data_IF_684259624691
#
_entry.id   IF_684259624691
#
_cell.length_a   1.000
_cell.length_b   1.000
_cell.length_c   1.000
_cell.angle_alpha   90.00
_cell.angle_beta   90.00
_cell.angle_gamma   90.00
#
_symmetry.space_group_name_H-M   'P 1'
#
loop_
_entity.id
_entity.type
_entity.pdbx_description
1 polymer ?
#
# COMPACT_ATOMS: atom_id res chain seq x y z
N UNK A 1 22.34 -13.50 0.10
CA UNK A 1 22.40 -13.75 1.75
C UNK A 1 20.98 -13.58 2.05
N UNK A 2 20.48 -14.54 2.52
CA UNK A 2 19.33 -14.84 2.77
C UNK A 2 19.11 -13.69 4.51
N UNK A 3 18.02 -12.86 4.69
CA UNK A 3 17.90 -12.76 5.78
C UNK A 3 17.53 -12.92 6.92
N UNK A 4 18.15 -13.54 7.69
CA UNK A 4 18.39 -14.61 8.62
C UNK A 4 18.12 -13.64 9.55
N UNK A 5 17.41 -12.81 9.92
CA UNK A 5 17.14 -11.77 11.46
C UNK A 5 15.83 -12.32 11.87
N UNK A 6 15.84 -13.47 12.30
CA UNK A 6 14.44 -14.33 12.75
C UNK A 6 14.77 -14.50 14.12
N UNK A 7 14.64 -13.69 15.40
CA UNK A 7 14.10 -14.43 16.69
C UNK A 7 12.87 -14.97 16.83
N UNK A 8 13.01 -16.42 16.86
CA UNK A 8 12.00 -17.07 17.05
C UNK A 8 11.69 -17.44 18.47
N UNK A 9 10.35 -16.95 18.39
CA UNK A 9 9.77 -16.70 19.85
C UNK A 9 9.73 -17.68 20.37
N UNK A 10 9.26 -18.66 21.81
CA UNK A 10 8.83 -19.69 22.09
C UNK A 10 7.72 -20.54 21.46
N UNK A 11 7.29 -20.49 20.13
CA UNK A 11 6.35 -20.41 19.50
C UNK A 11 7.23 -20.63 17.93
N UNK A 12 8.16 -20.31 17.22
CA UNK A 12 8.53 -20.87 16.21
C UNK A 12 8.18 -19.51 15.37
N UNK A 13 7.69 -18.50 15.62
CA UNK A 13 7.35 -17.71 15.18
C UNK A 13 8.66 -16.92 14.56
N UNK A 14 8.93 -16.12 13.42
CA UNK A 14 9.68 -15.36 12.84
C UNK A 14 9.25 -13.55 13.64
N UNK A 15 9.80 -13.36 14.43
CA UNK A 15 9.36 -11.64 14.90
C UNK A 15 10.37 -10.61 14.36
N UNK A 16 10.22 -10.09 13.48
CA UNK A 16 10.26 -9.06 12.88
C UNK A 16 10.36 -8.03 13.80
N UNK A 17 11.28 -7.49 14.20
CA UNK A 17 11.35 -5.98 15.40
C UNK A 17 11.38 -4.46 13.46
N UNK A 18 10.53 -3.97 14.41
CA UNK A 18 10.03 -2.63 13.11
C UNK A 18 10.79 -1.78 14.18
N UNK A 19 11.73 -0.94 13.24
CA UNK A 19 12.41 -0.17 14.25
C UNK A 19 11.56 1.30 13.51
N UNK A 20 11.57 2.77 14.81
CA UNK A 20 11.07 3.92 13.83
C UNK A 20 11.58 4.44 13.09
N UNK A 21 12.74 4.50 12.60
CA UNK A 21 13.35 4.97 11.45
C UNK A 21 12.23 4.82 10.33
N UNK A 22 11.88 3.27 10.52
CA UNK A 22 10.98 3.02 8.67
C UNK A 22 9.70 3.89 9.08
N UNK A 23 9.14 4.40 10.34
CA UNK A 23 8.31 5.21 9.76
C UNK A 23 8.07 6.48 9.34
N UNK A 24 9.53 6.91 8.41
CA UNK A 24 9.35 8.12 7.65
C UNK A 24 8.84 7.41 6.34
N UNK A 25 9.20 6.39 5.92
CA UNK A 25 8.49 5.73 4.67
C UNK A 25 7.55 4.58 5.16
N UNK A 26 5.90 5.02 5.45
CA UNK A 26 5.20 4.46 5.33
C UNK A 26 4.63 3.25 4.89
N UNK A 27 4.80 3.04 3.49
CA UNK A 27 4.76 1.93 2.98
C UNK A 27 5.52 0.62 3.13
N UNK A 28 7.10 1.22 2.83
CA UNK A 28 8.03 0.05 3.42
C UNK A 28 7.47 -0.05 5.32
N UNK A 29 6.83 0.87 5.72
CA UNK A 29 6.31 0.55 7.74
C UNK A 29 5.28 -0.63 7.37
N UNK A 30 4.36 0.25 6.67
CA UNK A 30 3.27 -0.84 6.82
C UNK A 30 3.36 -2.09 6.31
N UNK A 31 4.45 -2.33 5.24
CA UNK A 31 4.55 -4.10 5.10
C UNK A 31 4.92 -4.76 5.85
N UNK A 32 6.49 -4.00 6.77
CA UNK A 32 7.29 -4.85 7.72
C UNK A 32 6.19 -5.39 8.65
N UNK A 33 5.59 -4.05 9.08
CA UNK A 33 3.89 -4.14 10.32
C UNK A 33 3.08 -5.54 10.49
N UNK A 34 2.80 -5.70 8.95
CA UNK A 34 2.04 -6.82 8.46
C UNK A 34 2.66 -8.20 8.37
N UNK A 35 4.03 -8.22 8.12
CA UNK A 35 5.29 -9.23 7.68
C UNK A 35 4.37 -11.05 8.89
N UNK A 36 4.26 -10.71 9.64
CA UNK A 36 3.62 -11.59 11.18
C UNK A 36 2.29 -11.55 11.24
N UNK A 37 1.31 -10.82 10.91
CA UNK A 37 0.15 -10.41 11.05
C UNK A 37 -0.60 -10.92 10.21
N UNK A 38 -0.44 -11.55 8.72
CA UNK A 38 -1.41 -11.74 7.73
C UNK A 38 -0.39 -12.42 6.87
N UNK A 39 -0.87 -13.76 6.81
CA UNK A 39 -0.59 -14.90 5.98
C UNK A 39 -0.96 -14.91 4.43
N UNK A 40 -2.27 -14.18 4.37
CA UNK A 40 -1.82 -14.36 2.30
C UNK A 40 -1.41 -13.09 1.62
N UNK A 41 -0.49 -12.55 2.61
CA UNK A 41 0.61 -11.23 1.61
C UNK A 41 1.68 -11.28 1.86
N UNK A 42 2.32 -12.70 1.62
CA UNK A 42 3.47 -13.05 1.61
C UNK A 42 4.52 -12.03 1.14
N UNK A 43 4.97 -10.81 1.41
CA UNK A 43 5.61 -10.16 0.60
C UNK A 43 7.48 -10.53 1.31
N UNK A 44 8.11 -9.95 0.30
CA UNK A 44 10.15 -10.20 1.06
C UNK A 44 10.58 -8.76 1.50
N UNK A 45 10.86 -9.04 2.41
CA UNK A 45 11.86 -7.93 2.91
C UNK A 45 13.64 -8.30 2.71
N UNK A 46 13.80 -7.38 1.96
CA UNK A 46 15.33 -7.42 1.84
C UNK A 46 16.01 -6.54 2.57
N UNK A 47 17.15 -6.54 3.40
CA UNK A 47 17.90 -5.25 4.27
C UNK A 47 19.40 -5.50 3.74
N UNK A 48 20.13 -4.73 3.56
CA UNK A 48 21.49 -4.24 2.99
C UNK A 48 22.20 -5.46 4.51
N UNK A 49 21.57 -4.89 5.50
CA UNK A 49 22.38 -5.21 6.76
C UNK A 49 21.31 -5.06 8.14
N UNK A 50 21.54 -5.98 8.80
CA UNK A 50 20.76 -6.16 10.13
C UNK A 50 21.82 -6.02 11.35
N UNK A 51 21.38 -5.53 12.71
CA UNK A 51 20.65 -4.50 12.35
C UNK A 51 20.77 -2.96 12.01
N UNK A 52 21.69 -2.84 11.77
CA UNK A 52 21.80 -1.47 11.55
C UNK A 52 22.16 -1.27 9.92
N UNK A 53 20.55 -1.40 8.95
CA UNK A 53 20.15 -1.27 7.83
C UNK A 53 20.37 0.10 7.67
N UNK A 54 20.79 0.06 6.27
CA UNK A 54 20.80 1.45 5.68
C UNK A 54 19.74 1.49 4.25
N UNK A 55 19.33 0.07 3.78
CA UNK A 55 18.54 0.11 2.74
C UNK A 55 17.37 -1.17 3.29
N UNK A 56 16.33 -0.40 2.89
CA UNK A 56 14.99 -1.80 2.60
C UNK A 56 14.32 -1.85 1.62
N UNK A 57 14.35 -3.08 0.87
CA UNK A 57 13.50 -3.25 0.04
C UNK A 57 12.15 -4.31 -0.13
N UNK A 58 11.08 -3.87 -0.38
CA UNK A 58 9.89 -5.01 0.01
C UNK A 58 9.44 -4.84 -1.33
N UNK A 59 9.38 -6.37 -1.85
CA UNK A 59 8.99 -6.64 -3.41
C UNK A 59 7.86 -8.19 -3.24
N UNK A 60 6.91 -8.51 -4.18
CA UNK A 60 6.32 -9.55 -3.93
C UNK A 60 7.13 -11.11 -4.01
N UNK A 61 6.31 -11.77 -3.35
CA UNK A 61 7.16 -12.59 -2.88
C UNK A 61 6.84 -13.92 -3.73
N UNK A 62 7.74 -15.24 -3.72
CA UNK A 62 7.85 -15.84 -4.86
C UNK A 62 6.60 -16.36 -5.65
N UNK A 63 5.36 -16.57 -4.62
CA UNK A 63 4.44 -17.19 -5.29
C UNK A 63 3.32 -16.49 -5.67
N UNK A 64 3.22 -14.59 -5.85
CA UNK A 64 2.63 -13.95 -6.37
C UNK A 64 3.83 -13.59 -8.12
N UNK A 65 4.85 -13.91 -7.98
CA UNK A 65 5.55 -14.15 -9.13
C UNK A 65 5.19 -15.38 -9.98
N UNK A 66 4.77 -16.38 -9.98
CA UNK A 66 4.18 -17.43 -10.68
C UNK A 66 2.52 -17.33 -11.02
N UNK A 67 1.99 -16.65 -10.89
CA UNK A 67 1.19 -15.96 -11.90
C UNK A 67 1.27 -14.98 -12.52
N UNK A 68 2.69 -15.38 -13.71
CA UNK A 68 2.66 -14.97 -15.01
C UNK A 68 1.73 -13.86 -15.34
N UNK A 69 0.38 -13.51 -15.37
CA UNK A 69 -0.86 -12.97 -15.85
C UNK A 69 -0.58 -11.40 -14.85
N UNK A 70 0.05 -11.41 -13.81
CA UNK A 70 0.05 -10.03 -13.01
C UNK A 70 1.01 -9.54 -13.28
N UNK A 71 1.86 -9.61 -14.41
CA UNK A 71 3.00 -8.43 -14.78
C UNK A 71 2.43 -6.90 -14.70
N UNK A 72 1.59 -6.44 -14.31
CA UNK A 72 1.05 -4.80 -14.31
C UNK A 72 0.85 -4.45 -12.60
N UNK A 73 1.32 -5.56 -11.90
CA UNK A 73 1.19 -5.15 -10.19
C UNK A 73 2.07 -5.24 -9.43
N UNK A 74 3.39 -5.29 -10.20
CA UNK A 74 5.24 -5.79 -9.60
C UNK A 74 5.24 -4.23 -8.43
N UNK A 75 5.07 -3.99 -7.37
CA UNK A 75 5.83 -2.92 -6.57
C UNK A 75 6.69 -3.06 -6.19
N UNK A 76 7.83 -2.31 -6.11
CA UNK A 76 8.93 -2.57 -4.82
C UNK A 76 8.64 -1.01 -4.24
N UNK A 77 8.30 -1.55 -2.87
CA UNK A 77 8.86 -0.29 -1.95
C UNK A 77 10.40 -0.23 -1.72
N UNK A 78 10.95 1.47 -1.39
CA UNK A 78 12.12 1.18 -1.00
C UNK A 78 12.41 1.96 0.13
N UNK A 79 13.26 2.34 1.28
CA UNK A 79 13.49 2.93 2.39
C UNK A 79 15.30 2.94 2.13
N UNK A 80 15.86 3.93 2.07
CA UNK A 80 17.34 4.17 1.53
C UNK A 80 17.57 5.79 2.64
N UNK A 81 18.59 5.41 3.51
CA UNK A 81 19.57 6.06 3.94
C UNK A 81 20.43 6.83 3.35
N UNK A 82 21.11 6.07 2.90
CA UNK A 82 22.24 5.55 1.76
C UNK A 82 22.39 5.25 0.20
N UNK A 83 22.28 6.42 -0.70
CA UNK A 83 22.22 6.54 -2.22
C UNK A 83 23.28 5.65 -2.84
N UNK A 84 24.30 5.75 -2.08
CA UNK A 84 25.34 5.11 -3.00
C UNK A 84 24.97 3.25 -2.63
N UNK A 85 24.87 2.78 -1.42
CA UNK A 85 24.64 1.86 -1.54
C UNK A 85 23.28 1.54 -2.22
N UNK A 86 22.19 1.96 -2.35
CA UNK A 86 20.90 1.48 -2.75
C UNK A 86 21.57 1.49 -4.37
N UNK A 87 22.43 2.20 -4.83
CA UNK A 87 22.78 2.64 -6.29
C UNK A 87 23.59 1.25 -6.35
N UNK A 88 24.25 0.12 -5.87
CA UNK A 88 25.17 -0.89 -5.88
C UNK A 88 24.02 -2.03 -5.68
N UNK A 89 23.08 -1.96 -4.62
CA UNK A 89 21.74 -2.89 -5.24
C UNK A 89 21.39 -3.18 -6.00
N UNK A 90 20.62 -1.75 -6.58
CA UNK A 90 19.71 -1.81 -7.73
C UNK A 90 20.68 -2.34 -8.91
N UNK A 91 22.31 -1.97 -9.19
CA UNK A 91 22.79 -2.29 -9.79
C UNK A 91 23.58 -3.92 -10.57
N UNK A 92 23.80 -3.95 -8.98
CA UNK A 92 24.82 -5.71 -9.12
C UNK A 92 24.02 -6.72 -8.63
N UNK A 93 23.00 -6.39 -8.08
CA UNK A 93 22.11 -7.55 -7.70
C UNK A 93 20.70 -8.07 -8.42
N UNK A 94 20.64 -9.35 -8.22
CA UNK A 94 19.48 -9.74 -9.40
C UNK A 94 18.32 -9.38 -8.35
N UNK A 95 17.69 -8.82 -7.65
CA UNK A 95 16.84 -8.06 -6.60
C UNK A 95 15.71 -7.89 -7.61
N UNK A 96 15.77 -7.61 -8.94
CA UNK A 96 14.91 -7.41 -9.72
C UNK A 96 15.42 -7.45 -11.43
N UNK A 97 14.33 -8.30 -11.80
CA UNK A 97 14.82 -8.56 -13.57
C UNK A 97 14.11 -7.00 -14.11
N UNK A 98 15.33 -6.27 -14.35
CA UNK A 98 14.99 -4.99 -15.26
C UNK A 98 14.06 -5.40 -16.50
N UNK A 99 14.30 -6.62 -17.16
CA UNK A 99 13.19 -6.78 -18.22
C UNK A 99 11.86 -6.85 -18.30
N UNK A 100 11.09 -7.02 -16.94
CA UNK A 100 10.07 -6.92 -16.84
C UNK A 100 9.25 -6.07 -15.86
N UNK A 101 8.05 -5.74 -16.41
CA UNK A 101 7.43 -4.57 -16.06
C UNK A 101 7.28 -4.42 -14.46
N UNK A 102 7.98 -3.31 -14.01
CA UNK A 102 7.44 -3.26 -12.38
C UNK A 102 7.37 -1.53 -12.42
N UNK A 103 7.11 -1.22 -10.60
CA UNK A 103 7.17 -0.04 -10.41
C UNK A 103 7.95 0.04 -9.45
N UNK A 104 8.61 1.19 -8.90
CA UNK A 104 9.19 1.60 -7.80
C UNK A 104 8.83 2.71 -7.31
N UNK A 105 8.61 2.44 -5.93
CA UNK A 105 7.98 3.68 -4.93
C UNK A 105 9.05 4.00 -4.02
N UNK A 106 9.54 5.21 -3.67
CA UNK A 106 10.63 5.68 -2.98
C UNK A 106 10.24 7.25 -2.69
N UNK A 107 11.04 8.03 -1.68
CA UNK A 107 10.70 8.98 -1.62
C UNK A 107 11.76 10.24 -2.90
N UNK A 108 10.94 11.10 -2.88
CA UNK A 108 11.41 11.72 -4.02
C UNK A 108 12.75 12.85 -4.42
N UNK A 109 12.83 12.47 -3.09
CA UNK A 109 14.28 12.74 -3.03
C UNK A 109 15.46 11.63 -3.97
N UNK A 110 15.23 10.80 -3.80
CA UNK A 110 16.33 9.68 -4.27
C UNK A 110 15.54 9.27 -6.09
N UNK A 111 14.43 10.04 -6.39
CA UNK A 111 14.31 9.88 -7.72
C UNK A 111 15.37 10.39 -8.88
N UNK A 112 16.39 11.01 -8.82
CA UNK A 112 17.55 11.08 -9.57
C UNK A 112 18.28 9.72 -9.63
N UNK A 113 18.22 8.86 -8.29
CA UNK A 113 19.50 7.87 -8.46
C UNK A 113 18.28 6.52 -9.29
N UNK A 114 17.25 6.38 -9.32
CA UNK A 114 16.06 5.26 -9.68
C UNK A 114 16.23 5.66 -11.48
N UNK A 115 16.27 6.89 -11.93
CA UNK A 115 16.46 7.29 -13.25
C UNK A 115 18.31 6.97 -13.73
N UNK A 116 18.53 7.33 -12.56
CA UNK A 116 20.01 7.17 -13.43
C UNK A 116 20.77 5.29 -13.45
N UNK A 117 20.03 4.84 -12.01
CA UNK A 117 20.00 2.95 -12.74
C UNK A 117 19.55 2.53 -13.78
N UNK A 118 18.12 3.27 -14.18
CA UNK A 118 17.15 2.74 -15.40
C UNK A 118 17.57 3.16 -16.63
N UNK A 119 18.68 4.23 -16.93
CA UNK A 119 18.92 4.78 -17.97
C UNK A 119 20.23 3.68 -18.17
N UNK A 120 21.02 3.05 -16.80
CA UNK A 120 22.38 2.20 -17.13
C UNK A 120 21.97 1.30 -17.45
N UNK A 121 20.82 0.15 -17.26
CA UNK A 121 19.91 -0.94 -16.94
C UNK A 121 19.50 -0.87 -18.98
N UNK A 122 19.76 0.52 -19.77
CA UNK A 122 19.07 0.26 -20.92
C UNK A 122 17.59 0.40 -20.70
N UNK A 123 16.73 0.85 -19.72
CA UNK A 123 15.46 0.95 -19.67
C UNK A 123 14.49 2.52 -20.32
N UNK A 124 13.94 2.04 -21.65
CA UNK A 124 14.01 3.19 -22.51
C UNK A 124 12.31 4.45 -21.70
N UNK A 125 12.14 3.53 -21.27
CA UNK A 125 10.57 4.23 -20.98
C UNK A 125 9.99 4.09 -19.63
N UNK A 126 10.60 5.44 -18.58
CA UNK A 126 9.99 5.39 -17.29
C UNK A 126 9.45 6.33 -17.37
N UNK A 127 8.01 5.70 -16.90
CA UNK A 127 6.93 6.64 -16.02
C UNK A 127 7.33 7.23 -14.73
N UNK A 128 7.19 8.57 -14.54
CA UNK A 128 7.27 8.36 -12.95
C UNK A 128 5.75 9.33 -12.59
N UNK A 129 5.26 9.11 -11.32
CA UNK A 129 4.19 9.78 -10.68
C UNK A 129 4.49 10.20 -8.98
N UNK A 130 3.78 10.99 -8.90
CA UNK A 130 4.04 12.15 -7.62
C UNK A 130 2.65 11.84 -7.06
N UNK A 131 3.04 11.44 -5.73
CA UNK A 131 1.88 11.54 -4.59
C UNK A 131 2.16 11.61 -3.53
N UNK A 132 1.35 12.83 -2.96
CA UNK A 132 1.42 13.44 -1.82
C UNK A 132 0.95 11.69 -0.41
N UNK A 133 1.75 12.11 0.60
CA UNK A 133 1.90 11.43 1.47
C UNK A 133 0.92 11.97 2.44
N UNK A 134 0.21 11.54 3.47
CA UNK A 134 -0.87 11.85 4.34
C UNK A 134 -0.77 11.01 5.14
N UNK A 135 -0.26 11.14 6.66
CA UNK A 135 -0.30 10.35 8.03
C UNK A 135 -1.60 11.67 9.15
N UNK A 136 -2.28 9.91 9.42
CA UNK A 136 -3.08 11.10 10.64
C UNK A 136 -2.24 10.58 12.01
N UNK A 137 -1.72 11.76 12.37
CA UNK A 137 -0.74 11.91 13.66
C UNK A 137 -1.76 11.94 14.81
N UNK A 138 -3.04 11.94 14.88
CA UNK A 138 -3.59 11.83 16.15
C UNK A 138 -5.00 11.38 15.89
N UNK A 139 -5.41 10.27 15.97
CA UNK A 139 -6.58 9.75 15.73
C UNK A 139 -7.69 9.51 16.59
N UNK A 140 -7.03 10.54 18.51
CA UNK A 140 -8.36 11.13 19.11
C UNK A 140 -8.81 12.30 18.44
N UNK A 141 -8.20 12.92 17.59
CA UNK A 141 -8.89 14.25 17.03
C UNK A 141 -9.92 14.00 16.23
N UNK A 142 -9.97 12.75 15.60
CA UNK A 142 -11.36 12.07 15.03
C UNK A 142 -12.43 12.04 15.72
N UNK A 143 -13.01 13.56 15.40
CA UNK A 143 -14.77 13.37 15.98
C UNK A 143 -15.78 12.39 15.15
N UNK A 144 -16.37 12.32 15.71
CA UNK A 144 -17.68 10.81 15.65
C UNK A 144 -18.47 12.11 15.37
N UNK A 145 -18.48 12.15 14.02
CA UNK A 145 -19.80 12.38 13.14
C UNK A 145 -20.86 11.71 12.85
N UNK A 146 -22.33 12.30 13.83
CA UNK A 146 -23.39 11.89 13.52
C UNK A 146 -24.08 11.41 12.20
N UNK A 147 -23.49 10.34 11.53
CA UNK A 147 -23.68 10.01 9.92
C UNK A 147 -25.17 9.59 9.69
N UNK A 148 -25.60 10.27 8.68
CA UNK A 148 -27.19 9.58 8.10
C UNK A 148 -27.50 8.81 7.74
N UNK A 149 -26.14 7.69 7.81
CA UNK A 149 -26.29 6.21 6.74
C UNK A 149 -25.23 5.57 8.07
N UNK A 150 -25.40 3.79 7.50
CA UNK A 150 -25.07 2.73 8.09
C UNK A 150 -23.93 2.57 7.45
N UNK A 151 -22.09 2.49 8.24
CA UNK A 151 -21.02 1.82 6.82
C UNK A 151 -21.00 0.42 7.55
N UNK A 152 -20.90 -0.34 6.36
CA UNK A 152 -20.80 -1.71 6.76
C UNK A 152 -18.77 -2.38 6.18
N UNK A 153 -19.20 -3.14 6.14
CA UNK A 153 -17.64 -4.13 6.01
C UNK A 153 -18.29 -4.51 4.13
N UNK A 154 -16.60 -3.84 3.13
CA UNK A 154 -16.38 -4.49 1.78
C UNK A 154 -17.36 -6.40 2.12
N UNK A 155 -17.60 -6.84 1.60
CA UNK A 155 -17.61 -8.43 1.29
C UNK A 155 -16.93 -8.68 -0.23
N UNK A 156 -16.75 -10.11 -0.14
CA UNK A 156 -15.89 -10.60 -1.44
C UNK A 156 -17.43 -10.06 -2.69
N UNK A 157 -18.07 -10.62 -2.52
CA UNK A 157 -19.43 -10.34 -3.82
C UNK A 157 -19.46 -8.75 -4.18
N UNK A 158 -18.30 -7.75 -3.44
CA UNK A 158 -18.42 -6.47 -4.34
C UNK A 158 -17.12 -6.34 -4.86
N UNK A 159 -16.23 -7.56 -5.11
CA UNK A 159 -15.06 -7.32 -5.73
C UNK A 159 -15.29 -6.69 -6.98
N UNK A 160 -16.26 -7.49 -8.25
CA UNK A 160 -15.72 -6.99 -9.46
C UNK A 160 -16.15 -5.90 -9.87
N UNK A 161 -17.75 -5.01 -8.82
CA UNK A 161 -18.05 -4.06 -9.16
C UNK A 161 -16.63 -2.91 -8.58
N UNK A 162 -16.23 -3.11 -7.47
CA UNK A 162 -15.23 -2.15 -7.11
C UNK A 162 -14.07 -2.11 -7.96
N UNK A 163 -13.44 -3.46 -8.79
CA UNK A 163 -12.50 -3.55 -9.60
C UNK A 163 -13.32 -2.70 -11.20
N UNK A 164 -14.34 -2.79 -11.33
CA UNK A 164 -14.50 -2.01 -12.52
C UNK A 164 -14.51 -0.48 -12.51
N UNK A 165 -14.86 0.31 -10.98
CA UNK A 165 -14.43 1.71 -10.66
C UNK A 165 -13.12 1.89 -10.09
N UNK A 166 -12.38 1.12 -10.28
CA UNK A 166 -10.97 1.58 -9.35
C UNK A 166 -10.44 1.68 -10.85
N UNK A 167 -9.72 3.49 -11.06
CA UNK A 167 -9.10 4.18 -12.28
C UNK A 167 -7.96 2.99 -13.07
N UNK A 168 -7.50 1.80 -12.18
CA UNK A 168 -6.58 1.23 -12.36
C UNK A 168 -6.97 -0.45 -12.80
N UNK A 169 -8.24 -0.35 -12.20
CA UNK A 169 -8.94 -1.62 -12.04
C UNK A 169 -10.11 -1.76 -13.45
N UNK A 170 -9.58 -2.51 -14.54
CA UNK A 170 -9.84 -2.71 -15.92
C UNK A 170 -9.79 -4.45 -16.09
N UNK A 171 -9.53 -5.14 -15.87
CA UNK A 171 -8.78 -6.45 -16.34
C UNK A 171 -9.40 -7.54 -14.89
N UNK A 172 -9.31 -8.84 -15.71
CA UNK A 172 -9.55 -10.08 -14.47
C UNK A 172 -8.14 -10.60 -13.59
N UNK A 173 -7.13 -9.43 -14.45
CA UNK A 173 -5.67 -9.39 -13.72
C UNK A 173 -6.10 -8.65 -12.16
N UNK A 174 -6.77 -7.55 -11.86
CA UNK A 174 -6.84 -6.75 -11.02
C UNK A 174 -7.89 -7.26 -10.01
N UNK A 175 -8.93 -7.88 -10.37
CA UNK A 175 -10.09 -8.53 -8.84
C UNK A 175 -8.94 -8.99 -8.01
N UNK A 176 -8.30 -10.56 -8.41
CA UNK A 176 -7.70 -11.17 -7.37
C UNK A 176 -7.01 -10.21 -6.17
N UNK A 177 -6.22 -9.10 -6.84
CA UNK A 177 -5.87 -8.13 -5.59
C UNK A 177 -6.72 -7.74 -5.02
N UNK A 178 -8.12 -7.04 -5.46
CA UNK A 178 -8.98 -6.33 -5.05
C UNK A 178 -9.65 -7.49 -4.02
N UNK A 179 -9.80 -8.78 -4.12
CA UNK A 179 -10.60 -10.01 -2.93
C UNK A 179 -9.33 -10.24 -2.11
N UNK A 180 -7.95 -10.12 -2.75
CA UNK A 180 -7.23 -10.58 -1.72
C UNK A 180 -7.18 -9.15 -0.35
N UNK A 181 -7.32 -8.06 -1.06
CA UNK A 181 -7.13 -6.96 -0.15
C UNK A 181 -8.75 -6.97 0.96
N UNK A 182 -9.94 -7.33 0.37
CA UNK A 182 -11.52 -7.11 1.17
C UNK A 182 -10.88 -8.48 1.79
N UNK A 183 -10.06 -9.46 1.78
CA UNK A 183 -9.98 -11.03 2.82
C UNK A 183 -8.86 -10.45 4.24
N UNK A 184 -8.18 -9.53 3.69
CA UNK A 184 -6.99 -10.06 4.71
C UNK A 184 -6.90 -8.46 5.03
N UNK A 185 -7.55 -7.62 4.77
CA UNK A 185 -7.57 -5.85 5.33
C UNK A 185 -8.86 -5.13 6.07
N UNK A 186 -8.81 -4.05 6.55
CA UNK A 186 -10.30 -3.67 7.38
C UNK A 186 -10.69 -3.10 5.79
N UNK A 187 -11.79 -3.02 5.68
CA UNK A 187 -12.35 -2.10 4.27
C UNK A 187 -13.70 -1.63 5.14
N UNK A 188 -14.02 -0.49 4.48
CA UNK A 188 -15.59 -0.44 4.64
C UNK A 188 -16.56 0.64 3.50
N UNK A 189 -17.90 0.01 3.94
CA UNK A 189 -18.40 0.66 2.46
C UNK A 189 -19.69 1.22 2.75
N UNK A 190 -20.47 2.19 1.78
CA UNK A 190 -22.11 2.32 1.86
C UNK A 190 -22.63 1.38 0.88
N UNK A 191 -23.85 1.13 1.62
CA UNK A 191 -24.46 0.51 0.56
C UNK A 191 -25.91 0.81 0.17
N UNK A 192 -26.18 0.60 -1.34
CA UNK A 192 -28.03 0.74 -1.67
C UNK A 192 -28.87 0.35 -0.72
N UNK A 193 -30.11 0.32 -1.87
CA UNK A 193 -31.31 -0.90 -0.64
C UNK A 193 -30.81 -2.20 -1.39
N UNK A 194 -30.46 -2.19 -2.71
CA UNK A 194 -30.19 -3.73 -2.99
C UNK A 194 -28.58 -4.11 -2.70
N UNK A 195 -27.90 -3.61 -1.49
CA UNK A 195 -26.63 -4.41 -0.94
C UNK A 195 -25.82 -3.86 -1.71
N UNK A 196 -25.82 -3.50 -2.48
CA UNK A 196 -24.48 -2.58 -3.53
C UNK A 196 -23.84 -1.78 -3.45
N UNK A 197 -22.35 -1.23 -3.01
CA UNK A 197 -21.70 -0.71 -2.56
C UNK A 197 -21.54 1.27 -3.55
N UNK A 198 -22.01 1.81 -2.88
CA UNK A 198 -22.48 3.17 -3.82
C UNK A 198 -21.17 3.93 -3.33
N UNK A 199 -20.40 3.67 -1.94
CA UNK A 199 -19.30 4.39 -1.56
C UNK A 199 -18.51 3.29 -1.08
N UNK A 200 -16.68 3.22 -1.24
CA UNK A 200 -16.18 2.42 -0.33
C UNK A 200 -14.73 2.80 -0.33
N UNK A 201 -14.29 2.25 0.56
CA UNK A 201 -12.71 2.38 1.12
C UNK A 201 -12.10 0.82 1.28
N UNK A 202 -11.19 0.86 0.53
CA UNK A 202 -9.99 -0.35 0.96
C UNK A 202 -8.92 -0.40 1.51
N UNK A 203 -7.99 -0.99 2.38
CA UNK A 203 -6.54 -1.36 2.22
C UNK A 203 -5.99 -1.80 1.84
N UNK A 204 -4.37 -1.27 1.35
CA UNK A 204 -3.73 -1.87 0.39
C UNK A 204 -2.69 -3.10 1.68
N UNK A 205 -2.08 -3.33 0.88
CA UNK A 205 -1.18 -4.78 1.72
C UNK A 205 -0.27 -4.04 1.96
N UNK A 206 -0.12 -2.74 1.86
CA UNK A 206 0.94 -1.80 2.59
C UNK A 206 0.48 -0.90 4.12
N UNK A 207 -1.09 -1.25 3.91
CA UNK A 207 -1.83 -0.21 5.21
C UNK A 207 -2.11 1.19 4.57
N UNK A 208 -1.84 1.32 3.51
CA UNK A 208 -2.10 2.33 2.42
C UNK A 208 -3.79 2.65 2.45
N UNK A 209 -4.98 3.24 3.16
CA UNK A 209 -5.89 3.52 2.53
C UNK A 209 -6.10 4.15 1.28
N UNK A 210 -6.83 3.28 0.22
CA UNK A 210 -7.11 3.55 -0.65
C UNK A 210 -8.05 2.65 -1.47
N UNK A 211 -7.96 2.63 -2.98
CA UNK A 211 -8.83 2.14 -3.70
C UNK A 211 -10.47 2.75 -3.54
N UNK A 212 -10.24 4.19 -3.23
CA UNK A 212 -11.86 4.89 -2.73
C UNK A 212 -12.86 5.39 -3.73
N UNK A 213 -14.04 4.91 -3.67
CA UNK A 213 -15.04 5.69 -5.20
C UNK A 213 -16.26 6.21 -4.56
N UNK A 214 -16.40 6.51 -4.96
CA UNK A 214 -18.22 7.18 -4.64
C UNK A 214 -18.72 6.96 -6.23
N UNK A 215 -19.90 6.55 -6.40
CA UNK A 215 -21.07 6.68 -7.77
C UNK A 215 -21.12 8.33 -7.52
N UNK A 216 -20.91 8.90 -8.94
CA UNK A 216 -21.48 9.93 -9.13
C UNK A 216 -22.44 10.69 -8.46
N UNK A 217 -23.77 10.05 -8.31
CA UNK A 217 -25.03 10.34 -8.11
C UNK A 217 -24.97 10.62 -6.21
N UNK A 218 -23.99 9.84 -5.62
CA UNK A 218 -24.02 9.96 -4.43
C UNK A 218 -23.00 10.66 -3.60
N UNK A 219 -21.83 11.67 -4.47
CA UNK A 219 -21.03 12.55 -4.73
C UNK A 219 -21.55 13.42 -3.60
N UNK A 220 -20.47 14.59 -3.09
CA UNK A 220 -20.72 15.79 -2.22
C UNK A 220 -22.14 15.57 -1.02
N UNK A 221 -22.22 14.04 -0.25
CA UNK A 221 -23.01 13.73 0.56
C UNK A 221 -22.29 13.85 1.42
N UNK A 222 -21.00 13.67 1.97
CA UNK A 222 -19.87 13.16 2.99
C UNK A 222 -19.56 11.69 3.16
N UNK A 223 -19.46 11.14 2.53
CA UNK A 223 -19.93 9.35 2.13
C UNK A 223 -17.83 9.30 2.50
N UNK A 224 -17.31 10.04 1.91
CA UNK A 224 -15.40 9.83 1.87
C UNK A 224 -15.18 10.34 2.66
N UNK A 225 -15.73 11.31 3.34
CA UNK A 225 -14.52 11.63 4.01
C UNK A 225 -15.01 11.02 5.72
N UNK A 226 -16.31 10.75 6.12
CA UNK A 226 -16.91 9.68 6.59
C UNK A 226 -16.41 7.90 6.70
N UNK A 227 -16.07 7.55 5.63
CA UNK A 227 -15.63 6.24 5.67
C UNK A 227 -14.27 6.44 5.44
N UNK A 228 -13.57 7.68 4.89
CA UNK A 228 -12.02 7.35 6.01
C UNK A 228 -11.93 7.70 6.91
N UNK A 229 -12.99 8.62 7.91
CA UNK A 229 -12.85 8.92 9.29
C UNK A 229 -12.89 7.41 10.21
N UNK A 230 -14.06 6.49 9.44
CA UNK A 230 -14.50 5.19 10.50
C UNK A 230 -13.28 4.03 10.10
N UNK A 231 -12.58 3.93 8.86
CA UNK A 231 -11.59 3.00 8.59
C UNK A 231 -10.22 3.71 9.13
N UNK A 232 -10.12 5.02 9.21
CA UNK A 232 -8.34 5.88 10.17
C UNK A 232 -8.78 4.79 11.61
N UNK A 233 -9.77 4.94 12.42
CA UNK A 233 -10.41 4.79 13.42
C UNK A 233 -10.29 3.06 13.50
N UNK A 234 -10.85 2.67 12.63
CA UNK A 234 -10.89 0.98 12.58
C UNK A 234 -9.03 0.38 12.97
N UNK A 235 -8.21 0.89 11.71
CA UNK A 235 -7.15 0.75 11.41
C UNK A 235 -6.28 0.86 12.63
N UNK A 236 -6.37 2.02 13.10
CA UNK A 236 -5.49 2.19 14.36
C UNK A 236 -5.83 1.42 15.49
N UNK A 237 -7.48 1.20 15.99
CA UNK A 237 -7.51 0.44 17.66
C UNK A 237 -6.94 -1.05 17.03
N UNK A 238 -7.06 -1.48 15.85
CA UNK A 238 -6.21 -2.67 15.23
C UNK A 238 -4.58 -2.49 15.50
N UNK A 239 -4.06 -1.26 15.98
CA UNK A 239 -2.51 -0.96 15.62
C UNK A 239 -2.10 -0.96 14.32
N UNK A 240 -2.50 -0.99 13.24
CA UNK A 240 -2.06 -0.49 12.07
C UNK A 240 -2.03 1.09 11.85
N UNK A 241 -0.36 1.17 11.06
CA UNK A 241 -0.15 2.67 10.87
C UNK A 241 -1.52 3.69 9.62
N UNK A 242 -1.78 4.46 9.48
CA UNK A 242 -2.79 5.00 9.13
C UNK A 242 -2.61 6.42 8.36
N UNK A 243 -2.14 6.02 6.97
CA UNK A 243 -1.58 6.87 5.91
C UNK A 243 -2.88 6.67 4.57
N UNK A 244 -2.17 7.36 3.63
CA UNK A 244 -3.09 7.66 2.19
C UNK A 244 -2.83 8.27 1.51
N UNK A 245 -2.46 7.74 0.04
CA UNK A 245 -1.32 8.84 -1.17
C UNK A 245 -2.46 9.36 -2.09
N UNK A 246 -2.30 10.61 -2.18
CA UNK A 246 -3.42 11.61 -3.10
C UNK A 246 -2.17 12.03 -3.89
N UNK A 247 -2.56 12.02 -5.31
CA UNK A 247 -1.98 12.18 -6.56
C UNK A 247 -1.96 13.34 -6.68
N UNK A 248 -1.05 13.79 -7.50
CA UNK A 248 -0.43 15.31 -7.75
C UNK A 248 -2.03 15.70 -8.81
N UNK A 249 -2.52 16.61 -8.08
CA UNK A 249 -3.71 17.38 -8.60
C UNK A 249 -5.25 17.04 -8.25
N UNK A 250 -5.09 15.73 -7.63
CA UNK A 250 -6.24 15.30 -7.13
C UNK A 250 -7.04 16.33 -5.36
N UNK A 251 -6.77 17.84 -6.03
CA UNK A 251 -7.08 18.87 -4.69
C UNK A 251 -8.07 18.39 -4.06
N UNK A 252 -9.27 17.77 -4.45
CA UNK A 252 -10.46 17.61 -3.51
C UNK A 252 -10.66 16.36 -2.31
N UNK A 253 -9.35 15.91 -2.46
CA UNK A 253 -9.26 14.70 -1.75
C UNK A 253 -8.27 14.89 -0.60
N UNK A 254 -7.51 15.82 -0.84
CA UNK A 254 -6.41 17.15 0.02
C UNK A 254 -6.95 17.62 0.59
N UNK A 255 -8.50 18.53 0.26
CA UNK A 255 -9.27 19.27 1.27
C UNK A 255 -10.50 18.48 2.41
N UNK A 256 -10.37 17.56 1.56
CA UNK A 256 -11.21 16.44 2.42
C UNK A 256 -10.65 15.83 3.46
N UNK A 257 -9.11 15.56 3.53
CA UNK A 257 -8.46 15.17 4.42
C UNK A 257 -7.76 15.93 5.64
N UNK A 258 -7.58 17.16 5.29
CA UNK A 258 -7.14 18.23 5.64
C UNK A 258 -7.89 19.55 6.59
N UNK A 259 -9.07 19.48 6.28
CA UNK A 259 -10.61 20.34 6.68
C UNK A 259 -11.30 19.34 8.06
#
# INVERSE_FOLDING_TARGET
MQVNGTNEDKEGRSTVQVNEEVKGQEEVYGYVCLINRVEGNRREVLVDQWPDFRVVLVKPGQQEVLHKKADTLKYVSIFTKDESRLRNILTGTDVHDWKQNFTLSVELQHEPIIKAVAANKGVPNTKTYFCHLMRLQDPSKLTAERLSFQASSVKESHAALINSKWKVGMSELTEPLIRGMIRNFPSCCVLDSEGRPVSCLLTYPSCTMGVMYTLPEYRQKGYAKALSTILAKKLHSEGYPVYCFFEEGNQASYRLLTS
#
